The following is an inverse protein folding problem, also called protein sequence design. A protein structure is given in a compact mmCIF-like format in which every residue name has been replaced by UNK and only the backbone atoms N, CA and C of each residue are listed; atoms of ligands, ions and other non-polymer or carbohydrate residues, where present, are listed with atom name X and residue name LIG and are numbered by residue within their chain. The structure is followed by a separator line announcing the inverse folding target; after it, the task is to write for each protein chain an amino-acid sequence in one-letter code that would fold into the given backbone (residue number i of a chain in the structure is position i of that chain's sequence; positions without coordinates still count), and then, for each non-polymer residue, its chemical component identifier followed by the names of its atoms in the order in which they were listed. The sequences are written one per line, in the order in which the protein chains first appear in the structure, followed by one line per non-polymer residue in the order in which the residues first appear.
data_IF_166238397109
#
_entry.id   IF_166238397109
#
_cell.length_a   1.000
_cell.length_b   1.000
_cell.length_c   1.000
_cell.angle_alpha   90.00
_cell.angle_beta   90.00
_cell.angle_gamma   90.00
#
_symmetry.space_group_name_H-M   'P 1'
#
loop_
_entity.id
_entity.type
_entity.pdbx_description
1 polymer ?
#
# COMPACT_ATOMS: atom_id res chain seq x y z
N UNK A 1 -8.54 50.20 -19.22
CA UNK A 1 -9.49 49.11 -18.58
C UNK A 1 -8.58 48.30 -18.97
N UNK A 2 -8.25 47.48 -17.41
CA UNK A 2 -8.69 46.41 -16.59
C UNK A 2 -8.24 44.76 -17.62
N UNK A 3 -7.87 43.86 -17.22
CA UNK A 3 -6.92 43.96 -15.76
C UNK A 3 -5.82 42.53 -15.68
N UNK A 4 -5.09 42.74 -14.84
CA UNK A 4 -4.45 41.49 -14.92
C UNK A 4 -5.02 40.14 -14.18
N UNK A 5 -5.12 39.06 -14.91
CA UNK A 5 -5.41 37.61 -14.37
C UNK A 5 -4.68 36.84 -14.69
N UNK A 6 -3.02 37.03 -13.49
CA UNK A 6 -3.17 36.29 -12.53
C UNK A 6 -3.18 34.31 -12.40
N UNK A 7 -1.67 34.19 -12.18
CA UNK A 7 -0.64 33.37 -12.21
C UNK A 7 -1.28 32.11 -12.12
N UNK A 8 -1.76 31.09 -13.05
CA UNK A 8 -1.91 30.10 -12.33
C UNK A 8 -0.72 29.13 -11.14
N UNK A 9 -1.09 29.76 -10.46
CA UNK A 9 -0.38 28.90 -8.93
C UNK A 9 -0.46 27.71 -9.27
N UNK A 10 0.39 27.08 -9.23
CA UNK A 10 0.93 25.57 -9.23
C UNK A 10 0.29 24.95 -8.08
N UNK A 11 -0.96 23.97 -8.03
CA UNK A 11 -1.23 23.34 -6.76
C UNK A 11 -0.11 21.93 -7.57
N UNK A 12 1.06 22.62 -6.70
CA UNK A 12 1.88 21.35 -6.76
C UNK A 12 1.52 21.01 -5.27
N UNK A 13 0.76 20.35 -5.03
CA UNK A 13 0.37 19.40 -3.39
C UNK A 13 1.92 18.14 -4.09
N UNK A 14 3.09 17.92 -3.88
CA UNK A 14 4.03 17.15 -3.78
C UNK A 14 3.20 16.03 -3.95
N UNK A 15 3.35 15.25 -5.22
CA UNK A 15 3.15 13.22 -5.15
C UNK A 15 4.16 12.77 -3.41
N UNK A 16 3.15 12.15 -3.01
CA UNK A 16 3.17 11.65 -1.73
C UNK A 16 4.00 10.27 -2.11
N UNK A 17 5.03 9.42 -1.90
CA UNK A 17 5.49 8.29 -2.10
C UNK A 17 4.51 7.52 -0.39
N UNK A 18 4.07 6.81 -0.76
CA UNK A 18 3.32 5.79 0.11
C UNK A 18 4.24 4.76 0.44
N UNK A 19 5.17 4.31 -0.28
CA UNK A 19 6.08 3.28 0.06
C UNK A 19 7.65 3.75 -0.30
N UNK A 20 8.45 3.86 0.52
CA UNK A 20 10.04 3.83 0.50
C UNK A 20 10.51 3.03 -0.28
N UNK A 21 11.79 3.46 -1.09
CA UNK A 21 12.39 1.93 -1.45
C UNK A 21 12.62 1.30 -0.52
N UNK A 22 13.27 1.03 0.36
CA UNK A 22 13.41 0.16 1.63
C UNK A 22 12.03 -0.64 2.36
N UNK A 23 11.00 -0.52 2.22
CA UNK A 23 9.39 -0.84 2.30
C UNK A 23 8.98 -1.62 0.85
N UNK A 24 9.47 -1.19 0.16
CA UNK A 24 9.22 -2.13 -1.30
C UNK A 24 10.11 -3.46 -1.26
N UNK A 25 11.37 -3.18 -1.28
CA UNK A 25 12.54 -4.03 -1.04
C UNK A 25 12.33 -5.14 0.31
N UNK A 26 11.65 -4.46 1.44
CA UNK A 26 10.83 -5.69 2.05
C UNK A 26 10.26 -6.27 2.06
N UNK A 27 8.85 -5.74 0.93
CA UNK A 27 8.00 -6.57 0.65
C UNK A 27 8.34 -7.63 -0.11
N UNK A 28 9.07 -7.30 -1.36
CA UNK A 28 9.49 -8.18 -2.24
C UNK A 28 10.26 -9.57 -1.52
N UNK A 29 11.68 -9.23 -1.21
CA UNK A 29 12.03 -10.07 -0.04
C UNK A 29 11.23 -11.11 0.46
N UNK A 30 10.20 -10.50 1.11
CA UNK A 30 9.36 -10.98 1.84
C UNK A 30 8.52 -12.13 1.27
N UNK A 31 7.76 -11.94 0.11
CA UNK A 31 6.99 -11.92 -1.09
C UNK A 31 8.32 -13.35 -1.98
N UNK A 32 8.98 -13.35 -1.82
CA UNK A 32 9.97 -13.90 -2.40
C UNK A 32 9.88 -15.33 -1.86
N UNK A 33 10.22 -15.24 -0.21
CA UNK A 33 10.27 -16.55 0.80
C UNK A 33 9.13 -17.10 0.75
N UNK A 34 7.60 -15.90 0.63
CA UNK A 34 6.16 -16.43 1.04
C UNK A 34 6.31 -17.83 0.05
N UNK A 35 6.34 -17.28 -1.59
CA UNK A 35 5.80 -18.14 -2.28
C UNK A 35 6.56 -19.19 -2.70
N UNK A 36 7.95 -19.59 -1.92
CA UNK A 36 8.63 -20.76 -1.76
C UNK A 36 7.87 -21.58 -0.90
N UNK A 37 6.93 -21.19 0.08
CA UNK A 37 6.53 -22.04 1.10
C UNK A 37 5.77 -23.30 0.05
N UNK A 38 6.48 -24.52 0.78
CA UNK A 38 5.95 -25.71 0.13
C UNK A 38 4.20 -26.36 0.13
N UNK A 39 3.48 -24.86 0.90
CA UNK A 39 2.03 -24.91 1.72
C UNK A 39 0.97 -24.71 0.80
N UNK A 40 1.63 -23.75 -0.46
CA UNK A 40 0.83 -22.69 -1.28
C UNK A 40 0.55 -23.71 -2.35
N UNK A 41 -0.52 -23.86 -2.91
CA UNK A 41 -0.93 -24.38 -4.36
C UNK A 41 -0.43 -23.67 -5.32
N UNK A 42 0.04 -23.93 -6.53
CA UNK A 42 -0.23 -23.28 -7.99
C UNK A 42 -1.07 -21.76 -7.66
N UNK A 43 -2.54 -21.95 -7.61
CA UNK A 43 -3.79 -21.60 -7.85
C UNK A 43 -3.74 -20.64 -6.64
N UNK A 44 -3.54 -21.03 -5.67
CA UNK A 44 -3.50 -19.95 -4.39
C UNK A 44 -2.00 -19.12 -4.58
N UNK A 45 -0.83 -19.35 -4.94
CA UNK A 45 -0.03 -18.32 -5.34
C UNK A 45 -0.69 -17.53 -6.44
N UNK A 46 -0.90 -17.84 -7.45
CA UNK A 46 -1.61 -17.25 -8.60
C UNK A 46 -2.33 -15.92 -7.69
N UNK A 47 -3.29 -16.29 -7.06
CA UNK A 47 -4.34 -15.54 -6.47
C UNK A 47 -4.16 -14.33 -5.60
N UNK A 48 -3.00 -15.35 -4.27
CA UNK A 48 -2.17 -14.64 -4.00
C UNK A 48 -1.52 -12.78 -4.74
N UNK A 49 -0.61 -13.73 -5.51
CA UNK A 49 -0.11 -12.44 -6.35
C UNK A 49 -1.07 -11.55 -7.16
N UNK A 50 -2.13 -11.91 -7.26
CA UNK A 50 -3.53 -11.04 -8.17
C UNK A 50 -3.60 -10.16 -6.31
N UNK A 51 -4.27 -10.54 -5.73
CA UNK A 51 -4.48 -10.02 -5.05
C UNK A 51 -3.56 -8.58 -4.22
N UNK A 52 -2.80 -9.23 -3.64
CA UNK A 52 -1.13 -8.12 -3.50
C UNK A 52 -1.06 -7.17 -4.33
N UNK A 53 -0.84 -7.49 -5.46
CA UNK A 53 -0.34 -6.98 -6.77
C UNK A 53 -1.68 -5.58 -6.93
N UNK A 54 -2.61 -5.88 -7.10
CA UNK A 54 -3.95 -4.62 -7.12
C UNK A 54 -4.22 -3.93 -5.76
N UNK A 55 -4.18 -4.32 -4.68
CA UNK A 55 -3.85 -3.93 -3.65
C UNK A 55 -2.70 -2.66 -3.28
N UNK A 56 -1.73 -3.30 -3.59
CA UNK A 56 -0.40 -2.94 -3.77
C UNK A 56 0.12 -1.57 -5.05
N UNK A 57 -1.58 -2.03 -5.99
CA UNK A 57 -1.10 -0.42 -7.09
C UNK A 57 -2.30 0.51 -6.65
N UNK A 58 -3.14 0.10 -6.05
CA UNK A 58 -4.25 0.75 -5.45
C UNK A 58 -3.61 1.95 -4.03
N UNK A 59 -2.66 1.11 -3.20
CA UNK A 59 -2.11 1.94 -2.42
C UNK A 59 -0.98 2.58 -3.29
N UNK A 60 -0.41 2.92 -4.30
CA UNK A 60 0.44 3.38 -4.60
C UNK A 60 -0.30 4.88 -5.33
N UNK A 61 -1.32 4.26 -6.04
CA UNK A 61 -2.28 5.60 -6.40
C UNK A 61 -2.53 6.16 -5.83
N UNK A 62 -2.64 6.16 -4.38
CA UNK A 62 -3.43 6.99 -3.59
C UNK A 62 -2.21 7.87 -2.93
N UNK A 63 -1.07 8.04 -3.35
CA UNK A 63 -0.24 8.60 -3.06
C UNK A 63 0.30 10.03 -4.09
N UNK A 64 -0.08 9.00 -5.12
CA UNK A 64 0.04 9.86 -6.61
C UNK A 64 -1.09 10.75 -6.33
N UNK A 65 -1.73 10.95 -6.32
CA UNK A 65 -3.43 11.70 -5.78
C UNK A 65 -2.69 13.06 -5.08
N UNK A 66 -3.04 13.96 -5.94
CA UNK A 66 -2.34 15.15 -5.39
C UNK A 66 -3.41 15.91 -4.98
N UNK A 67 -5.09 15.81 -4.78
CA UNK A 67 -6.53 15.99 -4.46
C UNK A 67 -6.82 15.52 -3.22
N UNK A 68 -5.48 14.54 -2.62
CA UNK A 68 -6.11 14.04 -0.93
C UNK A 68 -5.02 14.37 -0.26
N UNK A 69 -5.67 15.23 1.06
CA UNK A 69 -4.60 15.35 2.46
C UNK A 69 -3.78 13.71 2.71
N UNK A 70 -3.03 13.96 3.53
CA UNK A 70 -1.94 13.44 4.15
C UNK A 70 -3.12 12.39 4.86
N UNK A 71 -4.12 12.98 5.91
CA UNK A 71 -4.87 12.06 6.99
C UNK A 71 -6.01 11.26 5.94
N UNK A 72 -6.74 12.01 4.81
CA UNK A 72 -7.55 11.00 3.97
C UNK A 72 -6.31 10.05 3.18
N UNK A 73 -5.32 10.00 2.73
CA UNK A 73 -4.36 9.04 2.30
C UNK A 73 -4.12 8.33 3.55
N UNK A 74 -3.52 8.15 5.07
CA UNK A 74 -3.30 7.30 5.42
C UNK A 74 -4.55 6.74 5.97
N UNK A 75 -5.91 7.30 6.07
CA UNK A 75 -7.02 6.80 6.01
C UNK A 75 -7.39 5.76 4.95
N UNK A 76 -7.37 5.89 3.81
CA UNK A 76 -7.63 4.97 2.51
C UNK A 76 -6.83 3.99 2.86
N UNK A 77 -5.41 4.23 2.88
CA UNK A 77 -4.40 2.88 2.98
C UNK A 77 -4.79 2.27 4.20
N UNK A 78 -5.09 2.55 5.21
CA UNK A 78 -5.70 1.65 6.12
C UNK A 78 -7.12 0.94 5.88
N UNK A 79 -7.69 1.51 4.88
CA UNK A 79 -8.75 0.53 4.08
C UNK A 79 -8.96 -0.18 3.74
N UNK A 80 -7.05 -0.10 2.95
CA UNK A 80 -6.96 -0.80 1.59
C UNK A 80 -6.04 -2.09 2.19
N UNK A 81 -5.69 -2.06 3.27
CA UNK A 81 -5.41 -3.18 4.03
C UNK A 81 -5.79 -3.59 4.83
N UNK A 82 -6.84 -3.30 5.45
CA UNK A 82 -8.22 -4.33 5.76
C UNK A 82 -8.90 -5.21 4.99
N UNK A 83 -9.01 -4.27 3.47
CA UNK A 83 -9.56 -5.22 1.97
C UNK A 83 -8.39 -6.53 1.85
N UNK A 84 -7.42 -6.22 2.04
CA UNK A 84 -6.50 -7.00 1.38
C UNK A 84 -6.54 -8.05 2.47
N UNK A 85 -6.22 -8.04 3.94
CA UNK A 85 -6.57 -8.83 4.73
C UNK A 85 -7.93 -9.84 4.83
N UNK A 86 -8.43 -9.15 4.45
CA UNK A 86 -10.25 -10.26 4.41
C UNK A 86 -9.79 -11.29 3.06
N UNK A 87 -9.22 -10.25 2.16
CA UNK A 87 -9.90 -11.24 1.19
C UNK A 87 -8.16 -12.37 1.19
N UNK A 88 -7.28 -12.13 1.51
CA UNK A 88 -6.21 -12.98 1.50
C UNK A 88 -6.57 -14.23 3.20
N UNK A 89 -7.30 -13.78 3.78
CA UNK A 89 -7.86 -14.72 5.14
C UNK A 89 -8.64 -15.61 4.87
N UNK A 90 -9.27 -15.64 3.82
CA UNK A 90 -10.30 -16.44 3.05
C UNK A 90 -9.58 -17.50 2.03
N UNK A 91 -8.38 -16.72 1.89
CA UNK A 91 -7.49 -17.80 0.52
C UNK A 91 -6.39 -18.47 1.32
N UNK A 92 -5.58 -17.97 2.33
CA UNK A 92 -4.40 -18.97 3.07
C UNK A 92 -4.80 -19.33 4.12
N UNK A 93 -3.57 -20.24 4.28
CA UNK A 93 -3.66 -20.74 5.39
C UNK A 93 -3.28 -19.95 6.81
N UNK A 94 -4.17 -19.86 8.29
CA UNK A 94 -3.81 -19.09 9.24
C UNK A 94 -2.62 -18.79 9.58
N UNK A 95 -1.37 -19.81 9.58
CA UNK A 95 -0.24 -19.57 9.88
C UNK A 95 0.81 -18.46 8.93
N UNK A 96 -0.08 -18.63 7.25
CA UNK A 96 0.62 -17.80 6.38
C UNK A 96 -0.06 -16.25 6.51
N UNK A 97 -1.58 -16.61 6.51
CA UNK A 97 -2.21 -15.13 7.00
C UNK A 97 -1.64 -14.43 8.01
N UNK A 98 -1.20 -15.09 9.23
CA UNK A 98 -0.81 -14.11 10.53
C UNK A 98 1.00 -13.77 10.07
N UNK A 99 1.95 -14.37 8.95
CA UNK A 99 3.07 -13.99 8.55
C UNK A 99 2.84 -12.74 8.01
N UNK A 100 1.94 -13.34 6.99
CA UNK A 100 1.24 -11.73 6.10
C UNK A 100 1.07 -10.55 6.80
N UNK A 101 0.24 -10.74 8.12
CA UNK A 101 -0.63 -9.67 8.61
C UNK A 101 0.70 -8.88 9.94
N UNK A 102 1.71 -9.65 10.00
CA UNK A 102 2.87 -9.17 10.82
C UNK A 102 3.77 -8.44 9.58
N UNK A 103 3.73 -8.71 8.25
CA UNK A 103 4.80 -8.08 7.44
C UNK A 103 3.64 -6.32 7.29
N UNK A 104 2.75 -6.64 7.35
CA UNK A 104 1.83 -5.37 6.83
C UNK A 104 1.74 -4.46 8.05
N UNK A 105 1.84 -5.27 9.58
CA UNK A 105 1.65 -4.42 10.69
C UNK A 105 2.96 -3.37 10.47
N UNK A 106 4.15 -4.22 10.31
CA UNK A 106 5.04 -3.18 9.97
C UNK A 106 5.28 -1.90 9.20
N UNK A 107 4.97 -2.62 7.97
CA UNK A 107 4.86 -1.30 6.94
C UNK A 107 3.73 -0.35 7.54
N UNK A 108 2.71 -0.54 8.01
CA UNK A 108 1.81 -0.19 8.04
C UNK A 108 2.00 1.23 9.20
N UNK A 109 2.91 1.07 10.21
CA UNK A 109 3.28 1.44 11.35
C UNK A 109 3.66 2.02 10.39
N UNK A 110 5.13 1.66 9.98
CA UNK A 110 6.31 2.63 8.78
C UNK A 110 5.57 3.98 8.00
N UNK A 111 4.22 3.59 7.59
CA UNK A 111 3.71 4.55 6.47
C UNK A 111 3.24 5.64 7.83
N UNK A 112 2.29 5.60 8.25
CA UNK A 112 1.84 5.97 9.00
C UNK A 112 2.58 6.81 10.24
N UNK A 113 3.56 6.50 10.68
CA UNK A 113 4.56 7.03 11.48
C UNK A 113 5.11 8.27 10.69
N UNK A 114 5.65 7.67 9.74
CA UNK A 114 6.17 9.02 8.23
C UNK A 114 5.16 9.94 8.22
N UNK A 115 3.91 9.17 7.94
CA UNK A 115 2.34 10.37 6.91
C UNK A 115 2.05 11.74 8.40
N UNK A 116 2.29 10.41 9.92
CA UNK A 116 1.91 11.65 10.89
C UNK A 116 2.85 12.69 11.08
N UNK A 117 4.13 12.18 10.77
CA UNK A 117 5.40 13.28 11.15
C UNK A 117 5.69 14.36 10.61
N UNK A 118 5.03 14.38 9.73
CA UNK A 118 5.54 15.49 7.84
C UNK A 118 4.15 16.61 7.93
#
# INVERSE_FOLDING_TARGET
MFGQEKGAQKDQNPTIKIFQKEEIDYIKKWMENFILDKEMTPEINERFKIVTSYYGLKMKLLGENTKLTKIEIIGKFNILIKEQNNDLKEMLPAEQFESFSKLYDKISWSVNKRLHQL
#
